data_IF_359778256765
#
_entry.id   IF_359778256765
#
_cell.length_a   1.000
_cell.length_b   1.000
_cell.length_c   1.000
_cell.angle_alpha   90.00
_cell.angle_beta   90.00
_cell.angle_gamma   90.00
#
_symmetry.space_group_name_H-M   'P 1'
#
loop_
_entity.id
_entity.type
_entity.pdbx_description
1 polymer ?
#
# COMPACT_ATOMS: atom_id res chain seq x y z
N UNK A 1 7.38 -1.55 -12.80
CA UNK A 1 7.23 -1.13 -11.01
C UNK A 1 6.70 -2.73 -9.98
N UNK A 2 7.46 -3.06 -9.48
CA UNK A 2 7.30 -3.61 -8.34
C UNK A 2 7.18 -3.42 -7.18
N UNK A 3 6.07 -4.17 -6.26
CA UNK A 3 5.93 -3.81 -4.72
C UNK A 3 7.40 -4.37 -4.37
N UNK A 4 7.94 -3.28 -3.23
CA UNK A 4 8.50 -3.41 -1.98
C UNK A 4 8.26 -4.16 -1.41
N UNK A 5 6.90 -3.64 -0.61
CA UNK A 5 5.86 -3.84 0.48
C UNK A 5 4.89 -4.34 0.44
N UNK A 6 4.37 -4.93 1.12
CA UNK A 6 2.90 -5.65 1.52
C UNK A 6 2.72 -4.90 3.15
N UNK A 7 1.58 -4.34 3.33
CA UNK A 7 1.03 -3.90 4.74
C UNK A 7 -0.65 -4.61 4.60
N UNK A 8 -0.58 -5.00 5.71
CA UNK A 8 -2.58 -5.12 6.06
C UNK A 8 -3.01 -4.61 6.62
N UNK A 9 -3.81 -3.91 6.22
CA UNK A 9 -4.30 -2.51 7.54
C UNK A 9 -6.00 -3.10 7.69
N UNK A 10 -6.57 -2.55 8.17
CA UNK A 10 -7.92 -2.86 8.79
C UNK A 10 -8.88 -1.91 7.58
N UNK A 11 -10.50 -2.65 7.37
CA UNK A 11 -10.70 -2.02 6.21
C UNK A 11 -11.27 -0.71 6.45
N UNK A 12 -11.73 -0.63 7.40
CA UNK A 12 -12.26 0.44 8.64
C UNK A 12 -11.35 1.95 8.89
N UNK A 13 -10.34 1.22 7.93
CA UNK A 13 -9.10 2.65 8.39
C UNK A 13 -8.41 2.67 7.04
N UNK A 14 -8.69 2.27 6.27
CA UNK A 14 -8.06 2.31 4.64
C UNK A 14 -9.60 3.34 3.88
N UNK A 15 -8.99 4.49 2.95
CA UNK A 15 -9.95 4.85 2.50
C UNK A 15 -9.07 5.50 1.16
N UNK A 16 -8.61 4.52 0.37
CA UNK A 16 -8.24 4.55 -1.12
C UNK A 16 -7.17 5.23 -1.41
N UNK A 17 -6.12 5.63 0.04
CA UNK A 17 -4.64 6.52 0.01
C UNK A 17 -4.05 6.03 -1.12
N UNK A 18 -3.34 6.68 -1.86
CA UNK A 18 -2.45 6.25 -3.06
C UNK A 18 -1.06 6.21 -2.53
N UNK A 19 -0.86 6.52 -1.45
CA UNK A 19 0.37 6.64 -0.50
C UNK A 19 0.69 5.81 0.89
N UNK A 20 1.96 5.17 0.79
CA UNK A 20 2.29 5.00 2.26
C UNK A 20 3.83 5.51 2.67
N UNK A 21 3.31 6.03 4.26
CA UNK A 21 4.75 6.46 5.04
C UNK A 21 5.02 5.49 5.51
N UNK A 22 6.57 4.67 5.31
CA UNK A 22 6.98 4.05 5.83
C UNK A 22 8.45 4.41 6.17
N UNK A 23 8.40 4.78 7.97
CA UNK A 23 9.66 5.50 8.01
C UNK A 23 9.99 6.75 7.82
N UNK A 24 10.68 6.91 6.86
CA UNK A 24 11.12 8.11 6.02
C UNK A 24 11.18 8.22 5.07
N UNK A 25 10.63 6.68 4.22
CA UNK A 25 10.18 7.05 2.91
C UNK A 25 8.48 6.72 2.51
N UNK A 26 8.27 7.65 1.60
CA UNK A 26 7.46 7.97 1.14
C UNK A 26 7.16 6.94 -0.48
N UNK A 27 5.64 5.67 -0.24
CA UNK A 27 5.53 4.51 -0.88
C UNK A 27 4.64 5.05 -1.69
N UNK A 28 4.61 4.81 -2.98
CA UNK A 28 3.21 4.39 -4.25
C UNK A 28 2.51 3.43 -3.77
N UNK A 29 0.94 3.69 -3.56
CA UNK A 29 0.52 2.12 -3.59
C UNK A 29 0.26 2.46 -4.84
N UNK A 30 0.09 0.83 -5.73
CA UNK A 30 -0.23 0.28 -6.91
C UNK A 30 -0.96 -0.36 -7.12
N UNK A 31 -1.45 -1.07 -5.99
CA UNK A 31 -2.38 -2.63 -5.82
C UNK A 31 -3.20 -2.28 -4.13
N UNK A 32 -4.20 -3.00 -4.34
CA UNK A 32 -5.15 -3.05 -3.32
C UNK A 32 -6.08 -4.34 -3.47
N UNK A 33 -5.92 -5.48 -2.04
CA UNK A 33 -6.68 -6.56 -2.36
C UNK A 33 -7.22 -6.57 -1.02
N UNK A 34 -8.78 -6.80 -1.29
CA UNK A 34 -9.75 -7.02 0.05
C UNK A 34 -10.70 -6.13 -0.27
N UNK A 35 -11.50 -5.95 1.09
CA UNK A 35 -11.70 -6.63 2.55
C UNK A 35 -11.61 -8.78 1.92
N UNK A 36 -10.39 -8.90 2.95
CA UNK A 36 -10.59 -10.31 2.98
C UNK A 36 -12.05 -10.75 4.29
N UNK A 37 -11.75 -11.82 4.44
CA UNK A 37 -12.56 -12.77 5.53
C UNK A 37 -12.10 -11.98 6.78
N UNK A 38 -11.00 -11.74 7.30
CA UNK A 38 -10.88 -10.79 8.42
C UNK A 38 -10.96 -9.42 8.73
N UNK A 39 -11.36 -8.79 7.83
CA UNK A 39 -11.89 -7.70 7.73
C UNK A 39 -10.44 -6.40 7.24
N UNK A 40 -9.42 -7.48 6.84
CA UNK A 40 -8.31 -6.76 6.11
C UNK A 40 -8.07 -6.52 5.06
N UNK A 41 -7.55 -5.66 4.20
CA UNK A 41 -7.09 -5.05 3.33
C UNK A 41 -5.87 -5.30 3.05
N UNK A 42 -5.17 -6.22 2.09
CA UNK A 42 -3.29 -5.82 1.43
C UNK A 42 -3.36 -4.92 0.38
N UNK A 43 -2.09 -3.61 0.82
CA UNK A 43 -2.36 -2.49 0.56
C UNK A 43 -0.54 -2.78 -0.02
N UNK A 44 -0.15 -2.77 -1.58
CA UNK A 44 0.83 -3.09 -1.99
C UNK A 44 1.60 -1.58 -2.84
N UNK A 45 2.90 -1.23 -1.80
CA UNK A 45 3.48 -0.40 -2.34
C UNK A 45 4.84 -0.11 -2.47
N UNK A 46 5.69 0.62 -3.44
CA UNK A 46 6.53 0.79 -3.78
C UNK A 46 7.48 1.71 -3.97
N UNK A 47 8.88 1.96 -3.81
CA UNK A 47 9.03 3.05 -4.12
C UNK A 47 8.91 3.97 -6.05
N UNK A 48 8.43 4.44 -6.33
CA UNK A 48 8.59 5.47 -7.44
C UNK A 48 9.57 5.77 -7.88
N UNK A 49 10.63 4.69 -8.95
CA UNK A 49 11.88 5.24 -9.47
C UNK A 49 11.23 5.96 -10.68
N UNK A 50 11.15 6.80 -10.93
CA UNK A 50 11.44 7.28 -12.05
C UNK A 50 12.45 7.79 -12.60
N UNK A 51 12.78 7.43 -13.70
CA UNK A 51 14.14 7.87 -14.34
C UNK A 51 14.20 8.77 -14.52
N UNK A 52 15.30 9.32 -14.12
CA UNK A 52 15.78 10.80 -14.66
C UNK A 52 16.53 10.81 -15.56
#
# INVERSE_FOLDING_TARGET
MKARYMFEVYASEYADQSVVLHGKERLTVYRTYGPKDNDKIEVYAGQRVGNR
#
